data_IF_913626289601
#
_entry.id   IF_913626289601
#
_cell.length_a   1.000
_cell.length_b   1.000
_cell.length_c   1.000
_cell.angle_alpha   90.00
_cell.angle_beta   90.00
_cell.angle_gamma   90.00
#
_symmetry.space_group_name_H-M   'P 1'
#
loop_
_entity.id
_entity.type
_entity.pdbx_description
1 polymer ?
#
# COMPACT_ATOMS: atom_id res chain seq x y z
N UNK A 1 28.05 -29.26 0.80
CA UNK A 1 27.16 -28.47 1.79
C UNK A 1 28.15 -27.47 2.39
N UNK A 2 27.80 -26.27 2.78
CA UNK A 2 28.49 -24.87 3.02
C UNK A 2 28.45 -25.03 4.45
N UNK A 3 29.22 -24.98 5.23
CA UNK A 3 29.53 -25.11 6.98
C UNK A 3 28.72 -24.15 7.80
N UNK A 4 28.26 -24.82 8.85
CA UNK A 4 27.37 -23.55 9.87
C UNK A 4 28.12 -22.31 9.95
N UNK A 5 29.14 -22.47 10.27
CA UNK A 5 29.82 -21.43 10.56
C UNK A 5 29.76 -20.14 8.91
N UNK A 6 29.64 -20.77 8.15
CA UNK A 6 29.39 -19.71 6.70
C UNK A 6 28.07 -19.34 6.65
N UNK A 7 26.94 -19.99 7.07
CA UNK A 7 25.62 -19.57 6.80
C UNK A 7 26.10 -18.60 7.97
N UNK A 8 26.57 -18.79 9.19
CA UNK A 8 26.11 -17.65 10.23
C UNK A 8 26.82 -16.70 9.94
N UNK A 9 27.72 -16.54 9.36
CA UNK A 9 28.62 -15.02 8.20
C UNK A 9 27.68 -14.56 7.41
N UNK A 10 26.95 -15.66 6.83
CA UNK A 10 26.11 -14.67 5.48
C UNK A 10 24.93 -14.46 5.90
N UNK A 11 24.40 -14.84 7.03
CA UNK A 11 23.09 -13.88 7.44
C UNK A 11 23.56 -13.11 8.02
N UNK A 12 25.10 -12.42 8.85
CA UNK A 12 25.34 -11.10 9.45
C UNK A 12 25.76 -10.17 8.38
N UNK A 13 25.26 -10.41 6.89
CA UNK A 13 25.86 -9.75 5.99
C UNK A 13 24.23 -8.72 5.93
N UNK A 14 24.45 -7.72 5.72
CA UNK A 14 23.58 -6.83 5.07
C UNK A 14 22.70 -7.40 3.48
N UNK A 15 21.63 -7.03 3.71
CA UNK A 15 21.37 -7.28 2.83
C UNK A 15 20.99 -6.12 1.78
N UNK A 16 21.39 -6.14 0.49
CA UNK A 16 20.90 -4.32 0.03
C UNK A 16 20.04 -4.17 -0.71
N UNK A 17 19.87 -2.36 -0.47
CA UNK A 17 18.74 -1.32 -0.69
C UNK A 17 17.55 -2.23 -1.92
N UNK A 18 18.17 -2.58 -3.12
CA UNK A 18 18.08 -3.00 -3.88
C UNK A 18 17.05 -4.40 -3.88
N UNK A 19 17.33 -5.05 -3.25
CA UNK A 19 17.05 -6.59 -1.92
C UNK A 19 15.86 -6.68 -1.54
N UNK A 20 16.00 -5.57 -0.45
CA UNK A 20 14.75 -4.76 0.35
C UNK A 20 13.65 -3.96 -0.46
N UNK A 21 13.99 -3.35 -1.00
CA UNK A 21 12.89 -2.40 -2.41
C UNK A 21 12.54 -3.80 -2.73
N UNK A 22 12.73 -4.60 -3.27
CA UNK A 22 12.13 -5.94 -4.36
C UNK A 22 11.10 -6.61 -3.29
N UNK A 23 11.77 -6.95 -2.28
CA UNK A 23 11.13 -7.49 -1.34
C UNK A 23 9.70 -6.86 -0.38
N UNK A 24 9.95 -5.50 -0.50
CA UNK A 24 8.82 -4.68 -0.02
C UNK A 24 7.59 -4.34 -1.44
N UNK A 25 8.38 -4.39 -2.26
CA UNK A 25 7.08 -4.47 -3.97
C UNK A 25 6.23 -5.55 -3.94
N UNK A 26 7.48 -7.04 -3.66
CA UNK A 26 6.42 -8.10 -3.90
C UNK A 26 5.41 -8.27 -2.71
N UNK A 27 5.41 -8.21 -1.41
CA UNK A 27 4.74 -8.27 -0.04
C UNK A 27 3.50 -7.05 -0.57
N UNK A 28 3.92 -6.16 -0.77
CA UNK A 28 2.86 -5.02 -0.99
C UNK A 28 1.97 -5.66 -1.92
N UNK A 29 2.77 -6.01 -3.48
CA UNK A 29 1.81 -6.72 -4.46
C UNK A 29 0.35 -7.77 -3.86
N UNK A 30 1.25 -8.36 -3.34
CA UNK A 30 0.51 -9.24 -2.48
C UNK A 30 -0.77 -9.21 -1.94
N UNK A 31 -0.75 -8.09 -0.86
CA UNK A 31 -1.00 -7.64 0.02
C UNK A 31 -2.29 -6.96 -0.68
N UNK A 32 -1.89 -6.53 -1.19
CA UNK A 32 -2.30 -5.37 -2.46
C UNK A 32 -3.81 -6.83 -3.38
N UNK A 33 -3.47 -7.34 -4.07
CA UNK A 33 -4.31 -8.14 -4.71
C UNK A 33 -5.16 -9.47 -3.40
N UNK A 34 -4.70 -9.32 -2.52
CA UNK A 34 -5.50 -10.19 -1.66
C UNK A 34 -6.72 -9.10 -1.20
N UNK A 35 -6.49 -7.81 -0.59
CA UNK A 35 -7.22 -6.62 -0.49
C UNK A 35 -8.57 -6.82 -1.42
N UNK A 36 -8.27 -6.63 -2.71
CA UNK A 36 -8.43 -6.62 -3.80
C UNK A 36 -9.64 -7.50 -3.87
N UNK A 37 -9.48 -9.03 -3.92
CA UNK A 37 -9.82 -10.07 -3.97
C UNK A 37 -11.35 -10.02 -3.36
N UNK A 38 -11.11 -9.67 -1.93
CA UNK A 38 -11.90 -9.84 -0.68
C UNK A 38 -12.46 -8.61 -1.00
N UNK A 39 -12.54 -7.48 -1.39
CA UNK A 39 -13.22 -6.31 -1.30
C UNK A 39 -14.15 -7.11 -2.76
N UNK A 40 -13.90 -7.45 -3.87
CA UNK A 40 -14.76 -7.81 -4.91
C UNK A 40 -15.69 -8.85 -4.68
N UNK A 41 -15.53 -9.86 -3.26
CA UNK A 41 -16.47 -10.67 -2.91
C UNK A 41 -17.14 -10.19 -1.93
N UNK A 42 -17.35 -8.84 -1.55
CA UNK A 42 -17.62 -8.13 -0.53
C UNK A 42 -19.15 -7.59 -1.02
N UNK A 43 -20.44 -7.61 -0.49
CA UNK A 43 -22.04 -6.85 -0.99
C UNK A 43 -21.41 -5.65 -1.35
N UNK A 44 -20.94 -5.22 -0.10
CA UNK A 44 -20.51 -3.49 0.07
C UNK A 44 -19.51 -2.97 -0.10
N UNK A 45 -18.29 -1.93 -0.66
CA UNK A 45 -17.05 -1.34 -0.10
C UNK A 45 -17.95 0.03 -0.03
N UNK A 46 -16.68 1.00 0.77
CA UNK A 46 -16.79 1.99 0.88
C UNK A 46 -15.86 2.66 0.57
N UNK A 47 -15.48 4.07 0.51
CA UNK A 47 -13.79 4.24 0.38
C UNK A 47 -14.19 5.39 1.26
N UNK A 48 -13.16 5.67 1.73
CA UNK A 48 -12.57 6.67 2.74
C UNK A 48 -11.31 7.74 2.33
N UNK A 49 -11.26 8.98 1.87
CA UNK A 49 -10.11 9.76 1.25
C UNK A 49 -9.91 10.66 2.21
N UNK A 50 -8.89 10.12 2.60
CA UNK A 50 -8.14 11.40 3.57
C UNK A 50 -6.92 12.57 2.54
N UNK A 51 -7.04 13.86 2.81
CA UNK A 51 -5.45 14.45 2.63
C UNK A 51 -4.54 14.34 3.37
N UNK A 52 -3.54 14.17 3.49
CA UNK A 52 -2.13 14.59 4.79
C UNK A 52 -1.67 15.39 3.72
N UNK A 53 -0.59 16.08 4.63
CA UNK A 53 0.63 17.06 4.24
C UNK A 53 1.97 16.21 4.51
N UNK A 54 2.60 16.11 3.94
CA UNK A 54 4.45 15.57 4.18
C UNK A 54 5.30 16.41 4.83
N UNK A 55 5.94 16.12 5.25
CA UNK A 55 7.68 17.12 5.42
C UNK A 55 7.96 17.90 5.02
N UNK A 56 7.75 17.61 3.82
CA UNK A 56 8.14 18.58 2.65
C UNK A 56 6.83 19.71 2.46
N UNK A 57 5.59 19.56 3.15
CA UNK A 57 4.08 20.49 2.77
C UNK A 57 3.89 19.98 1.59
N UNK A 58 4.07 18.77 0.92
CA UNK A 58 3.51 18.31 -0.49
C UNK A 58 1.93 17.57 0.28
N UNK A 59 0.95 18.04 0.08
CA UNK A 59 -0.05 17.07 -0.20
C UNK A 59 -0.33 15.96 -1.05
N UNK A 60 -0.65 14.82 0.25
CA UNK A 60 -0.45 13.39 -0.28
C UNK A 60 -1.94 12.71 0.05
N UNK A 61 -2.61 12.38 -1.18
CA UNK A 61 -3.87 11.58 -1.04
C UNK A 61 -3.79 10.38 -0.45
N UNK A 62 -4.19 9.90 0.92
CA UNK A 62 -4.88 8.23 1.17
C UNK A 62 -5.73 7.60 1.12
N UNK A 63 -6.01 6.86 0.63
CA UNK A 63 -7.24 6.43 0.11
C UNK A 63 -6.66 4.87 1.32
N UNK A 64 -8.30 4.63 1.38
CA UNK A 64 -8.64 3.36 2.67
C UNK A 64 -9.87 2.57 2.02
N UNK A 65 -10.30 1.45 2.17
CA UNK A 65 -11.39 0.82 1.94
C UNK A 65 -11.98 0.01 3.06
N UNK A 66 -13.09 0.63 3.42
CA UNK A 66 -13.97 -0.32 4.20
C UNK A 66 -14.86 -1.22 3.56
N UNK A 67 -14.34 -3.28 3.76
CA UNK A 67 -15.52 -3.41 3.14
C UNK A 67 -15.66 -4.99 4.15
N UNK A 68 -17.28 -5.70 4.15
CA UNK A 68 -17.35 -6.80 4.41
C UNK A 68 -16.77 -7.95 4.25
N UNK A 69 -16.01 -9.03 4.88
CA UNK A 69 -15.01 -10.14 5.31
C UNK A 69 -15.75 -10.99 6.04
N UNK A 70 -15.85 -12.39 6.00
CA UNK A 70 -16.27 -13.08 6.86
C UNK A 70 -16.82 -12.72 7.52
N UNK A 71 -17.88 -12.08 7.12
CA UNK A 71 -19.28 -11.47 8.25
C UNK A 71 -18.71 -10.06 9.12
N UNK A 72 -17.62 -9.60 9.00
CA UNK A 72 -16.76 -8.35 9.85
C UNK A 72 -16.37 -7.22 8.57
N UNK A 73 -16.35 -6.04 9.43
CA UNK A 73 -16.34 -5.15 9.09
C UNK A 73 -14.80 -4.85 8.92
N UNK A 74 -13.71 -5.17 7.49
CA UNK A 74 -12.38 -4.68 7.77
C UNK A 74 -12.21 -3.18 6.88
N UNK A 75 -11.11 -2.70 7.73
CA UNK A 75 -10.89 -1.28 6.58
C UNK A 75 -9.10 -1.78 6.68
N UNK A 76 -8.97 -1.45 5.49
CA UNK A 76 -7.37 -1.67 4.91
C UNK A 76 -6.90 -0.43 4.36
N UNK A 77 -5.22 -0.48 4.25
CA UNK A 77 -4.97 1.46 3.38
C UNK A 77 -4.74 0.19 2.03
N UNK A 78 -5.37 1.32 0.90
CA UNK A 78 -5.05 1.15 -0.42
C UNK A 78 -3.80 1.64 -1.37
N UNK A 79 -4.09 3.08 -0.94
CA UNK A 79 -2.82 3.80 -1.87
C UNK A 79 -2.40 5.34 -1.03
N UNK A 80 -1.22 5.69 -1.31
CA UNK A 80 -0.85 7.25 -1.01
C UNK A 80 0.00 7.32 -2.10
N UNK A 81 -0.62 8.40 -2.72
CA UNK A 81 -0.10 9.42 -3.73
C UNK A 81 0.01 10.37 -3.58
N UNK A 82 1.23 11.43 -3.89
CA UNK A 82 0.81 12.92 -4.10
C UNK A 82 -0.04 13.49 -5.12
N UNK A 83 -0.64 14.33 -4.71
CA UNK A 83 -1.11 15.77 -5.64
C UNK A 83 -0.29 16.47 -6.05
N UNK A 84 -0.07 15.83 -7.45
CA UNK A 84 0.78 17.08 -7.88
C UNK A 84 0.35 18.46 -8.16
N UNK A 85 -1.24 19.33 -7.93
CA UNK A 85 -1.35 19.86 -8.46
C UNK A 85 -1.96 20.29 -6.83
N UNK A 86 -3.01 21.77 -7.42
CA UNK A 86 -4.25 21.52 -5.96
C UNK A 86 -5.00 21.21 -5.57
N UNK A 87 -4.88 21.12 -4.07
CA UNK A 87 -5.82 20.53 -3.29
C UNK A 87 -7.50 20.64 -3.46
N UNK A 88 -7.87 21.17 -4.84
CA UNK A 88 -9.15 20.99 -4.94
C UNK A 88 -9.89 19.81 -5.12
N UNK A 89 -11.21 19.56 -5.01
CA UNK A 89 -11.75 18.97 -5.48
C UNK A 89 -11.99 18.01 -6.75
N UNK A 90 -11.49 18.35 -7.51
CA UNK A 90 -11.36 17.88 -8.63
C UNK A 90 -9.82 17.31 -9.05
N UNK A 91 -8.98 17.94 -8.35
CA UNK A 91 -7.68 17.14 -8.22
C UNK A 91 -7.55 16.02 -7.74
N UNK A 92 -8.88 16.25 -6.24
CA UNK A 92 -8.87 14.30 -5.35
C UNK A 92 -9.69 13.86 -6.18
N UNK A 93 -10.69 14.06 -7.28
CA UNK A 93 -11.65 13.38 -8.28
C UNK A 93 -11.06 12.91 -9.06
N UNK A 94 -9.97 13.48 -10.02
CA UNK A 94 -9.25 13.10 -11.17
C UNK A 94 -8.36 11.82 -10.61
N UNK A 95 -7.22 12.28 -9.22
CA UNK A 95 -6.65 11.17 -8.72
C UNK A 95 -7.12 10.19 -8.66
N UNK A 96 -8.05 9.94 -8.30
CA UNK A 96 -8.88 8.61 -7.41
C UNK A 96 -9.44 8.47 -9.05
N UNK A 97 -10.06 8.46 -9.85
CA UNK A 97 -10.32 8.07 -11.22
C UNK A 97 -9.36 7.36 -11.97
N UNK A 98 -8.36 8.15 -11.94
CA UNK A 98 -6.80 7.59 -12.26
C UNK A 98 -6.58 6.02 -11.92
N UNK A 99 -6.72 6.07 -10.35
CA UNK A 99 -6.33 4.93 -9.28
C UNK A 99 -7.30 3.75 -9.48
N UNK A 100 -8.46 3.81 -9.17
CA UNK A 100 -9.42 2.89 -9.20
C UNK A 100 -9.68 2.34 -10.70
#
# INVERSE_FOLDING_TARGET
MIGADAVKKLSSLSISDNTVQRRIQEMSEDIKNQVVEQIKQSPIFVLQLDESTDISSCAQLMIYVRYIHDSNFKEEFLFCQPLDSQTRGIDVFNKVDTIL
#
